data_IF_689001690892
#
_entry.id   IF_689001690892
#
_cell.length_a   1.000
_cell.length_b   1.000
_cell.length_c   1.000
_cell.angle_alpha   90.00
_cell.angle_beta   90.00
_cell.angle_gamma   90.00
#
_symmetry.space_group_name_H-M   'P 1'
#
loop_
_entity.id
_entity.type
_entity.pdbx_description
1 polymer ?
#
# COMPACT_ATOMS: atom_id res chain seq x y z
N UNK A 1 1.67 8.93 -24.70
CA UNK A 1 2.62 7.34 -24.67
C UNK A 1 2.58 6.95 -26.35
N UNK A 2 2.44 7.88 -27.16
CA UNK A 2 3.29 7.53 -28.86
C UNK A 2 3.92 6.73 -29.05
N UNK A 3 5.21 6.97 -28.40
CA UNK A 3 6.56 6.96 -28.73
C UNK A 3 7.37 6.25 -27.44
N UNK A 4 6.35 5.80 -26.44
CA UNK A 4 7.07 5.16 -25.38
C UNK A 4 6.16 4.29 -24.23
N UNK A 5 6.33 2.74 -23.48
CA UNK A 5 5.90 2.09 -22.84
C UNK A 5 5.95 2.79 -21.78
N UNK A 6 5.47 2.78 -20.38
CA UNK A 6 5.79 2.24 -19.26
C UNK A 6 5.75 1.26 -18.66
N UNK A 7 6.80 0.99 -18.49
CA UNK A 7 7.21 -0.45 -17.92
C UNK A 7 7.21 -0.12 -16.02
N UNK A 8 7.09 0.45 -15.63
CA UNK A 8 7.30 0.57 -14.13
C UNK A 8 6.93 2.04 -13.31
N UNK A 9 6.11 1.78 -12.52
CA UNK A 9 5.30 3.33 -11.93
C UNK A 9 5.69 2.75 -10.19
N UNK A 10 6.41 3.38 -9.58
CA UNK A 10 7.25 3.10 -8.19
C UNK A 10 6.53 4.27 -6.89
N UNK A 11 5.91 4.13 -5.98
CA UNK A 11 5.76 4.59 -4.88
C UNK A 11 6.29 4.82 -4.46
N UNK A 12 7.11 6.64 -3.91
CA UNK A 12 8.27 6.60 -2.76
C UNK A 12 8.00 6.89 -1.91
N UNK A 13 8.87 6.70 -0.75
CA UNK A 13 8.53 7.10 0.34
C UNK A 13 8.47 8.99 0.59
N UNK A 14 7.07 9.47 1.03
CA UNK A 14 6.38 10.52 1.67
C UNK A 14 7.59 11.28 2.68
N UNK A 15 8.32 11.18 2.87
CA UNK A 15 9.23 11.52 3.40
C UNK A 15 11.10 11.56 3.09
N UNK A 16 10.84 11.13 1.54
CA UNK A 16 12.20 11.57 0.74
C UNK A 16 12.59 12.47 0.70
N UNK A 17 11.90 13.98 0.69
CA UNK A 17 12.24 15.56 0.90
C UNK A 17 12.14 16.16 2.12
N UNK A 18 12.22 15.20 3.39
CA UNK A 18 11.70 15.97 4.51
C UNK A 18 13.14 16.87 4.41
N UNK A 19 12.38 18.13 5.28
CA UNK A 19 12.69 19.26 5.73
C UNK A 19 12.63 20.21 4.47
N UNK A 20 12.11 19.97 3.12
CA UNK A 20 11.67 20.73 2.06
C UNK A 20 10.65 20.66 1.81
N UNK A 21 10.15 18.88 1.54
CA UNK A 21 8.75 19.13 1.26
C UNK A 21 8.13 17.64 1.74
N UNK A 22 7.06 17.23 2.09
CA UNK A 22 6.24 16.12 2.72
C UNK A 22 5.27 15.91 1.28
N UNK A 23 5.50 16.42 0.44
CA UNK A 23 4.97 15.20 -1.19
C UNK A 23 4.69 13.73 -1.29
N UNK A 24 3.90 13.30 -1.93
CA UNK A 24 4.15 11.95 -2.33
C UNK A 24 4.97 11.66 -3.72
N UNK A 25 5.76 11.15 -4.08
CA UNK A 25 6.21 11.47 -5.24
C UNK A 25 6.20 9.51 -5.45
N UNK A 26 6.11 9.88 -7.03
CA UNK A 26 6.66 8.59 -8.16
C UNK A 26 7.21 8.29 -9.25
N UNK A 27 7.92 7.69 -9.35
CA UNK A 27 9.07 6.95 -10.19
C UNK A 27 8.15 6.54 -11.48
N UNK A 28 8.76 7.01 -12.83
CA UNK A 28 7.96 6.26 -13.49
C UNK A 28 8.99 6.06 -14.73
N UNK A 29 9.46 4.22 -15.36
CA UNK A 29 10.14 3.72 -16.17
C UNK A 29 9.58 3.75 -17.08
N UNK A 30 10.02 4.58 -17.97
CA UNK A 30 9.90 4.43 -20.09
C UNK A 30 10.67 3.46 -20.54
N UNK A 31 10.46 2.74 -21.47
CA UNK A 31 11.00 2.42 -22.66
C UNK A 31 10.96 2.99 -23.82
N UNK A 32 11.54 3.85 -24.40
CA UNK A 32 11.37 4.78 -25.52
C UNK A 32 11.63 3.80 -26.58
N UNK A 33 11.05 4.34 -27.54
CA UNK A 33 10.79 3.65 -29.46
C UNK A 33 10.10 3.09 -29.92
N UNK A 34 8.89 2.48 -28.54
CA UNK A 34 7.75 1.68 -28.79
C UNK A 34 6.46 1.92 -28.52
N UNK A 35 5.32 2.31 -28.63
CA UNK A 35 3.97 2.94 -28.06
C UNK A 35 3.71 1.61 -26.87
N UNK A 36 3.35 2.55 -26.02
CA UNK A 36 2.40 1.76 -24.71
C UNK A 36 0.98 0.65 -25.46
N UNK A 37 1.08 -0.06 -25.77
CA UNK A 37 -0.49 -1.27 -26.05
C UNK A 37 -1.16 -1.66 -24.88
N UNK A 38 -2.40 -1.97 -24.92
CA UNK A 38 -3.71 -2.26 -23.82
C UNK A 38 -3.23 -3.32 -23.22
N UNK A 39 -2.38 -4.21 -23.66
CA UNK A 39 -2.38 -5.44 -23.29
C UNK A 39 -0.95 -5.56 -22.54
N UNK A 40 0.24 -4.78 -23.09
CA UNK A 40 1.30 -4.03 -22.13
C UNK A 40 1.11 -4.03 -20.59
N UNK A 41 1.71 -4.36 -19.86
CA UNK A 41 1.84 -4.92 -18.03
C UNK A 41 2.79 -4.08 -17.61
N UNK A 42 2.13 -3.13 -16.78
CA UNK A 42 2.94 -2.53 -16.07
C UNK A 42 2.98 -2.83 -14.62
N UNK A 43 4.49 -2.43 -14.15
CA UNK A 43 5.03 -2.84 -12.79
C UNK A 43 4.45 -2.14 -11.84
N UNK A 44 4.11 -2.26 -10.95
CA UNK A 44 3.37 -1.01 -9.85
C UNK A 44 3.83 -1.57 -8.55
N UNK A 45 5.24 -0.48 -7.87
CA UNK A 45 5.49 -1.04 -7.01
C UNK A 45 6.08 -0.02 -5.50
N UNK A 46 5.23 -0.52 -4.23
CA UNK A 46 5.12 0.03 -2.86
C UNK A 46 6.21 0.51 -2.52
N UNK A 47 6.75 1.47 -2.93
CA UNK A 47 8.15 1.77 -2.47
C UNK A 47 8.26 2.86 -0.95
N UNK A 48 7.40 3.17 -0.83
CA UNK A 48 6.87 3.48 0.98
C UNK A 48 7.47 3.37 1.98
N UNK A 49 8.32 2.29 2.12
CA UNK A 49 8.72 2.52 3.16
C UNK A 49 10.30 1.67 2.21
N UNK A 50 11.47 2.05 2.69
CA UNK A 50 12.93 2.16 1.91
C UNK A 50 13.74 1.74 2.48
N UNK A 51 13.58 1.58 4.20
CA UNK A 51 14.11 0.78 4.90
C UNK A 51 14.71 2.03 5.71
N UNK A 52 15.09 3.32 5.24
CA UNK A 52 15.45 3.78 6.04
C UNK A 52 14.92 5.07 6.43
N UNK A 53 15.39 5.58 7.96
CA UNK A 53 15.34 6.58 8.89
C UNK A 53 15.37 7.89 8.39
N UNK A 54 14.77 8.89 8.03
CA UNK A 54 15.20 10.44 8.26
C UNK A 54 14.66 10.71 9.24
N UNK A 55 15.77 11.79 9.55
CA UNK A 55 15.66 12.87 10.69
C UNK A 55 16.16 14.02 10.05
N UNK A 56 14.84 15.17 10.40
CA UNK A 56 15.34 16.45 9.62
C UNK A 56 16.29 16.82 11.17
N UNK A 57 17.37 17.60 10.19
CA UNK A 57 18.10 18.48 11.17
C UNK A 57 18.53 19.87 10.88
N UNK A 58 18.80 20.99 11.82
CA UNK A 58 18.66 22.23 11.46
C UNK A 58 19.41 22.72 10.26
N UNK A 59 19.35 23.41 8.52
CA UNK A 59 19.98 24.08 8.12
C UNK A 59 19.49 23.22 6.80
N UNK A 60 18.28 22.09 6.69
CA UNK A 60 18.29 21.39 5.53
C UNK A 60 18.93 20.33 5.50
N UNK A 61 19.71 19.83 6.36
CA UNK A 61 20.60 18.72 6.48
C UNK A 61 19.41 17.09 6.74
N UNK A 62 19.18 16.14 6.27
CA UNK A 62 18.75 14.96 7.00
C UNK A 62 19.73 13.92 7.37
N UNK A 63 19.44 13.29 8.35
CA UNK A 63 20.42 12.20 8.68
C UNK A 63 19.82 10.89 8.04
N UNK A 64 20.31 9.94 7.62
CA UNK A 64 20.12 8.98 7.08
C UNK A 64 20.85 7.84 7.44
N UNK A 65 19.43 7.03 7.65
CA UNK A 65 20.01 5.86 9.14
C UNK A 65 19.05 4.60 8.28
N UNK A 66 20.15 3.77 7.76
CA UNK A 66 19.91 1.87 7.35
C UNK A 66 18.93 1.71 8.65
N UNK A 67 17.77 1.37 9.03
CA UNK A 67 17.32 0.65 9.89
C UNK A 67 16.53 -0.37 9.73
N UNK A 68 16.88 -1.19 8.23
CA UNK A 68 15.92 -2.24 7.69
C UNK A 68 15.93 -2.67 6.38
N UNK A 69 17.52 -2.71 6.31
CA UNK A 69 17.65 -3.72 5.46
C UNK A 69 17.43 -2.53 3.99
N UNK A 70 17.84 -1.29 4.31
CA UNK A 70 17.50 -0.14 2.87
C UNK A 70 18.18 -0.29 2.01
N UNK A 71 19.26 -0.81 1.93
CA UNK A 71 20.51 -1.39 0.71
C UNK A 71 20.12 -2.24 -0.09
N UNK A 72 19.54 -3.18 0.47
CA UNK A 72 18.74 -4.57 -0.03
C UNK A 72 17.35 -4.90 -0.74
N UNK A 73 16.43 -3.43 0.09
CA UNK A 73 15.41 -2.85 -0.64
C UNK A 73 15.63 -2.35 -1.83
N UNK A 74 16.33 -1.80 -2.06
CA UNK A 74 16.54 -1.07 -3.09
C UNK A 74 17.29 -1.71 -4.19
N UNK A 75 18.01 -2.87 -3.41
CA UNK A 75 18.64 -3.53 -4.93
C UNK A 75 17.67 -4.52 -5.43
N UNK A 76 16.73 -4.97 -4.64
CA UNK A 76 15.60 -5.90 -4.35
C UNK A 76 14.39 -4.64 -6.08
N UNK A 77 14.40 -3.73 -5.38
CA UNK A 77 13.87 -2.99 -6.06
C UNK A 77 14.18 -2.50 -7.96
N UNK A 78 15.33 -2.46 -7.79
CA UNK A 78 15.65 -2.87 -9.46
C UNK A 78 15.40 -4.13 -10.20
N UNK A 79 16.31 -4.77 -9.26
CA UNK A 79 15.73 -6.29 -9.72
C UNK A 79 14.41 -6.70 -10.28
N UNK A 80 13.31 -5.69 -9.57
CA UNK A 80 11.75 -6.19 -9.91
C UNK A 80 11.40 -5.84 -10.98
N UNK A 81 12.24 -4.36 -10.98
CA UNK A 81 11.72 -3.20 -12.31
C UNK A 81 12.29 -3.78 -13.32
N UNK A 82 13.47 -4.84 -13.37
CA UNK A 82 14.31 -5.46 -14.28
C UNK A 82 13.42 -6.83 -14.87
N UNK A 83 13.43 -7.57 -14.03
CA UNK A 83 13.19 -8.75 -13.79
C UNK A 83 11.43 -9.53 -13.84
N UNK A 84 11.39 -8.74 -12.63
CA UNK A 84 9.79 -8.52 -12.32
C UNK A 84 9.52 -9.62 -11.31
N UNK A 85 8.11 -10.36 -11.20
CA UNK A 85 7.81 -10.91 -9.63
C UNK A 85 9.12 -12.09 -9.33
N UNK A 86 9.54 -12.40 -10.44
CA UNK A 86 10.37 -13.73 -9.59
C UNK A 86 11.84 -13.18 -8.95
N UNK A 87 11.97 -12.29 -8.57
CA UNK A 87 13.01 -11.58 -7.58
C UNK A 87 12.60 -10.78 -6.41
N UNK A 88 11.27 -11.16 -6.02
CA UNK A 88 10.19 -11.14 -4.96
C UNK A 88 11.14 -11.80 -3.44
N UNK A 89 11.54 -10.82 -2.75
CA UNK A 89 12.47 -11.85 -1.28
C UNK A 89 11.82 -10.73 -0.39
N UNK A 90 12.59 -9.76 -0.33
CA UNK A 90 12.03 -8.66 1.25
C UNK A 90 10.71 -7.96 0.94
N UNK A 91 10.31 -7.39 -0.15
CA UNK A 91 8.81 -7.13 -1.11
C UNK A 91 8.09 -8.30 -0.77
N UNK A 92 6.74 -8.10 -0.34
CA UNK A 92 5.59 -8.72 -0.21
C UNK A 92 4.67 -9.38 -1.90
N UNK A 93 4.07 -9.62 -1.84
CA UNK A 93 2.93 -9.80 -3.03
C UNK A 93 1.95 -8.47 -2.53
N UNK A 94 1.94 -7.66 -1.43
CA UNK A 94 1.32 -6.36 -0.99
C UNK A 94 1.63 -4.95 -1.77
N UNK A 95 2.92 -5.33 -2.10
CA UNK A 95 4.21 -3.77 -2.46
C UNK A 95 4.21 -4.06 -4.05
N UNK A 96 4.02 -5.26 -4.48
CA UNK A 96 4.20 -5.62 -6.21
C UNK A 96 2.80 -5.91 -7.03
N UNK A 97 2.47 -5.22 -7.56
CA UNK A 97 1.63 -5.71 -8.58
C UNK A 97 1.91 -5.79 -10.30
N UNK A 98 1.21 -6.26 -11.29
CA UNK A 98 1.26 -5.87 -12.44
C UNK A 98 -0.14 -5.70 -12.66
N UNK A 99 0.17 -5.04 -13.09
CA UNK A 99 -1.59 -4.53 -13.99
C UNK A 99 -1.21 -3.70 -15.59
N UNK A 100 -2.45 -3.82 -16.00
CA UNK A 100 -2.75 -3.09 -17.19
C UNK A 100 -3.30 -1.74 -16.96
N UNK A 101 -2.62 -0.67 -17.86
CA UNK A 101 -2.88 0.93 -17.73
C UNK A 101 -3.99 0.98 -18.87
N UNK A 102 -4.48 1.96 -19.39
CA UNK A 102 -5.00 3.01 -20.39
C UNK A 102 -3.96 3.55 -20.79
N UNK A 103 -3.34 3.52 -21.94
CA UNK A 103 -2.44 4.64 -22.61
C UNK A 103 -3.15 5.97 -22.83
N UNK A 104 -4.21 6.11 -23.21
CA UNK A 104 -4.95 7.82 -22.99
C UNK A 104 -5.47 7.79 -22.30
N UNK A 105 -5.18 7.41 -20.97
CA UNK A 105 -5.99 7.83 -19.90
C UNK A 105 -4.41 7.78 -18.57
N UNK A 106 -3.99 8.63 -17.89
CA UNK A 106 -3.07 8.91 -16.94
C UNK A 106 -4.00 8.31 -15.33
N UNK A 107 -5.35 8.11 -15.32
CA UNK A 107 -5.25 8.12 -14.16
C UNK A 107 -5.40 6.86 -13.40
N UNK A 108 -4.93 5.81 -13.84
CA UNK A 108 -4.40 4.43 -13.02
C UNK A 108 -2.76 3.96 -13.28
N UNK A 109 -2.44 5.15 -13.46
CA UNK A 109 -0.82 4.70 -13.72
C UNK A 109 -0.07 4.52 -12.01
N UNK A 110 -1.13 4.57 -11.26
CA UNK A 110 -0.42 4.59 -9.89
C UNK A 110 -1.80 3.49 -9.20
N UNK A 111 -1.65 2.25 -9.87
CA UNK A 111 -2.10 1.05 -8.89
C UNK A 111 -1.73 0.43 -8.24
N UNK A 112 -2.37 -0.11 -7.21
CA UNK A 112 -1.89 -0.61 -5.82
C UNK A 112 -2.21 -2.22 -5.90
N UNK A 113 -1.47 -2.97 -5.55
CA UNK A 113 -2.27 -4.28 -5.05
C UNK A 113 -3.55 -4.24 -4.91
N UNK A 114 -4.39 -5.29 -4.97
CA UNK A 114 -6.09 -5.18 -5.07
C UNK A 114 -5.68 -6.01 -3.27
N UNK A 115 -6.46 -5.09 -2.32
CA UNK A 115 -6.99 -5.60 -1.25
C UNK A 115 -8.02 -6.68 -1.46
N UNK A 116 -7.65 -7.75 -0.58
CA UNK A 116 -8.57 -8.76 -0.19
C UNK A 116 -10.00 -8.51 0.75
N UNK A 117 -10.59 -8.10 0.24
CA UNK A 117 -12.12 -7.00 1.03
C UNK A 117 -12.76 -8.39 1.43
N UNK A 118 -12.59 -9.93 1.04
CA UNK A 118 -13.71 -11.14 1.53
C UNK A 118 -12.84 -11.37 3.21
N UNK A 119 -14.23 -11.48 3.89
CA UNK A 119 -13.90 -11.81 5.44
C UNK A 119 -13.26 -12.96 5.32
N UNK A 120 -12.41 -13.10 6.11
CA UNK A 120 -11.99 -14.52 6.78
C UNK A 120 -12.95 -15.10 7.52
N UNK A 121 -12.77 -16.68 7.88
CA UNK A 121 -13.34 -17.53 8.58
C UNK A 121 -13.34 -16.78 10.43
N UNK A 122 -12.29 -16.36 10.81
CA UNK A 122 -11.98 -15.68 11.76
C UNK A 122 -12.73 -13.86 12.25
N UNK A 123 -12.52 -13.23 11.15
CA UNK A 123 -13.83 -12.15 10.65
C UNK A 123 -15.01 -12.14 10.86
N UNK A 124 -15.52 -13.69 10.39
CA UNK A 124 -17.27 -13.95 10.56
C UNK A 124 -17.16 -14.18 11.79
N UNK A 125 -16.30 -14.88 12.79
CA UNK A 125 -16.73 -15.21 13.92
C UNK A 125 -16.67 -13.99 14.83
N UNK A 126 -15.35 -13.47 14.54
CA UNK A 126 -15.25 -11.93 15.62
C UNK A 126 -16.89 -11.06 15.38
N UNK A 127 -17.21 -11.17 14.49
CA UNK A 127 -18.64 -10.29 13.78
C UNK A 127 -20.07 -11.10 14.48
N UNK A 128 -19.89 -12.45 14.67
CA UNK A 128 -21.01 -13.02 14.90
C UNK A 128 -20.35 -13.13 16.43
N UNK A 129 -19.52 -13.02 17.17
CA UNK A 129 -19.00 -12.94 19.28
C UNK A 129 -19.94 -11.55 19.04
N UNK A 130 -19.27 -9.97 18.30
CA UNK A 130 -19.76 -8.70 18.91
C UNK A 130 -21.00 -8.43 18.77
N UNK A 131 -21.59 -9.61 17.79
CA UNK A 131 -23.38 -9.43 17.81
C UNK A 131 -24.14 -9.71 18.81
N UNK A 132 -23.59 -11.30 19.07
CA UNK A 132 -24.13 -11.86 20.28
C UNK A 132 -24.31 -11.34 21.85
N UNK A 133 -22.62 -10.93 21.49
CA UNK A 133 -22.37 -9.94 22.94
C UNK A 133 -23.41 -8.69 22.92
N UNK A 134 -23.85 -8.26 21.82
CA UNK A 134 -24.74 -6.35 21.82
C UNK A 134 -25.75 -7.10 22.36
N UNK A 135 -26.23 -8.16 21.72
CA UNK A 135 -27.48 -8.81 21.85
C UNK A 135 -28.18 -9.12 23.03
N UNK A 136 -27.38 -10.25 23.94
CA UNK A 136 -27.12 -10.19 25.28
C UNK A 136 -27.11 -8.67 26.62
N UNK A 137 -26.37 -8.06 26.39
CA UNK A 137 -26.16 -6.59 26.60
C UNK A 137 -27.38 -5.93 26.78
N UNK A 138 -28.28 -5.96 25.59
CA UNK A 138 -29.59 -5.34 25.04
C UNK A 138 -30.61 -6.00 26.36
N UNK A 139 -30.90 -7.34 26.18
CA UNK A 139 -31.56 -7.90 27.24
C UNK A 139 -31.71 -7.93 28.49
N UNK A 140 -30.41 -7.61 29.02
CA UNK A 140 -29.91 -7.75 30.06
C UNK A 140 -30.22 -5.99 30.73
N UNK A 141 -30.09 -5.30 30.14
CA UNK A 141 -30.49 -3.66 30.37
C UNK A 141 -31.96 -3.55 29.83
N UNK A 142 -32.60 -4.26 29.21
CA UNK A 142 -34.43 -4.42 29.25
C UNK A 142 -34.68 -5.10 30.25
N UNK A 143 -34.60 -6.25 31.11
CA UNK A 143 -34.63 -7.13 32.05
C UNK A 143 -34.40 -6.15 33.30
N UNK A 144 -33.39 -5.16 33.32
CA UNK A 144 -33.06 -3.91 34.68
C UNK A 144 -33.87 -3.33 34.90
N UNK A 145 -34.65 -2.46 33.20
CA UNK A 145 -35.79 -1.70 33.22
C UNK A 145 -37.35 -2.30 33.70
N UNK A 146 -37.46 -3.53 33.65
CA UNK A 146 -38.73 -4.01 34.04
C UNK A 146 -38.63 -4.52 35.70
N UNK A 147 -37.55 -5.21 35.85
CA UNK A 147 -37.46 -5.34 37.62
C UNK A 147 -37.43 -3.59 38.06
N UNK A 148 -36.86 -2.58 37.71
CA UNK A 148 -37.39 -1.62 38.38
C UNK A 148 -38.79 -0.79 38.47
N UNK A 149 -39.67 -0.91 36.92
CA UNK A 149 -40.74 -0.76 37.04
C UNK A 149 -41.95 -1.47 38.05
N UNK A 150 -41.24 -3.27 38.22
CA UNK A 150 -42.26 -3.77 39.23
C UNK A 150 -41.40 -4.00 41.00
N UNK A 151 -40.29 -3.15 41.09
CA UNK A 151 -40.06 -2.85 42.14
C UNK A 151 -40.89 -1.69 43.17
N UNK A 152 -41.78 -1.26 42.23
CA UNK A 152 -42.59 -0.14 42.78
C UNK A 152 -43.90 -0.53 43.46
#
# INVERSE_FOLDING_TARGET
>A
MKHSTLLASVKMPIDLFIGKSSVQTNVYVFRVGEAHQKDDTVKFIDFSVDGYTRTNRKKASCNLRDTDHAKERYQELVDLVRFGKSKLNIFTEKEYYEGKIDPNNGADWNQTAPIDTKPTLDDFKKTVSDYLAWEVSNLLKNQSTEDDRLGK
#
